data_IF_085607253561
#
_entry.id   IF_085607253561
#
_cell.length_a   1.000
_cell.length_b   1.000
_cell.length_c   1.000
_cell.angle_alpha   90.00
_cell.angle_beta   90.00
_cell.angle_gamma   90.00
#
_symmetry.space_group_name_H-M   'P 1'
#
loop_
_entity.id
_entity.type
_entity.pdbx_description
1 polymer ?
#
# COMPACT_ATOMS: atom_id res chain seq x y z
N UNK A 1 59.91 -53.00 -27.32
CA UNK A 1 58.53 -53.79 -26.34
C UNK A 1 57.51 -53.10 -25.68
N UNK A 2 56.12 -53.09 -25.81
CA UNK A 2 54.98 -52.25 -25.29
C UNK A 2 54.68 -52.29 -23.90
N UNK A 3 54.62 -51.03 -23.00
CA UNK A 3 53.71 -51.02 -21.97
C UNK A 3 52.62 -49.79 -22.51
N UNK A 4 51.66 -49.55 -22.52
CA UNK A 4 50.59 -48.54 -22.15
C UNK A 4 50.12 -48.57 -20.95
N UNK A 5 50.61 -47.24 -20.29
CA UNK A 5 50.02 -47.37 -19.18
C UNK A 5 48.83 -46.31 -18.91
N UNK A 6 47.57 -46.69 -19.50
CA UNK A 6 46.32 -45.80 -19.02
C UNK A 6 46.11 -45.34 -17.45
N UNK A 7 45.91 -43.90 -16.94
CA UNK A 7 46.02 -43.06 -15.94
C UNK A 7 44.46 -42.48 -16.58
N UNK A 8 43.41 -42.93 -16.15
CA UNK A 8 41.76 -42.86 -15.55
C UNK A 8 42.09 -41.68 -14.16
N UNK A 9 42.16 -40.39 -14.64
CA UNK A 9 41.38 -39.48 -14.03
C UNK A 9 39.96 -39.71 -13.55
N UNK A 10 39.52 -40.45 -12.55
CA UNK A 10 38.29 -40.43 -11.77
C UNK A 10 38.08 -39.47 -10.88
N UNK A 11 37.36 -38.17 -11.66
CA UNK A 11 36.74 -37.30 -10.77
C UNK A 11 35.01 -37.56 -9.87
N UNK A 12 36.02 -37.61 -8.59
CA UNK A 12 35.01 -38.15 -7.53
C UNK A 12 34.23 -36.37 -7.15
N UNK A 13 32.74 -36.50 -8.12
CA UNK A 13 31.72 -35.58 -7.59
C UNK A 13 30.82 -36.49 -6.33
N UNK A 14 31.78 -35.04 -5.64
CA UNK A 14 31.42 -34.95 -4.07
C UNK A 14 29.76 -34.43 -4.44
N UNK A 15 28.77 -35.01 -4.44
CA UNK A 15 27.35 -34.68 -4.69
C UNK A 15 26.89 -34.51 -3.23
N UNK A 16 26.97 -33.21 -2.39
CA UNK A 16 26.44 -33.07 -1.20
C UNK A 16 24.74 -33.04 -1.41
N UNK A 17 24.21 -34.18 -1.43
CA UNK A 17 22.60 -34.47 -1.26
C UNK A 17 22.53 -33.39 0.48
N UNK A 18 21.27 -32.30 0.10
CA UNK A 18 20.99 -31.60 1.62
C UNK A 18 20.17 -32.70 1.75
N UNK A 19 20.18 -33.21 2.95
CA UNK A 19 19.40 -34.42 3.66
C UNK A 19 17.95 -33.52 3.95
N UNK A 20 16.76 -33.23 3.89
CA UNK A 20 15.84 -32.91 3.91
C UNK A 20 15.56 -32.81 6.16
N UNK A 21 15.76 -31.77 6.67
CA UNK A 21 16.01 -32.48 8.02
C UNK A 21 14.21 -33.02 8.67
N UNK A 22 14.59 -33.88 9.21
CA UNK A 22 13.51 -34.98 9.90
C UNK A 22 12.60 -33.72 10.72
N UNK A 23 11.18 -33.86 10.77
CA UNK A 23 10.16 -33.15 11.73
C UNK A 23 10.31 -33.74 12.76
N UNK A 24 10.23 -33.03 13.78
CA UNK A 24 10.22 -33.61 15.82
C UNK A 24 8.75 -34.14 15.57
N UNK A 25 8.77 -34.85 16.53
CA UNK A 25 6.84 -35.03 17.03
C UNK A 25 6.29 -34.01 16.84
N UNK A 26 7.01 -32.56 17.71
CA UNK A 26 5.96 -31.45 18.07
C UNK A 26 5.67 -30.92 16.63
N UNK A 27 6.17 -30.71 15.59
CA UNK A 27 6.28 -30.42 14.23
C UNK A 27 5.18 -30.82 13.80
N UNK A 28 5.14 -32.14 13.61
CA UNK A 28 4.65 -33.00 13.36
C UNK A 28 2.95 -32.82 13.78
N UNK A 29 2.93 -32.87 14.97
CA UNK A 29 1.15 -32.73 15.36
C UNK A 29 0.78 -31.24 15.15
N UNK A 30 1.63 -30.46 15.02
CA UNK A 30 1.58 -28.79 15.05
C UNK A 30 0.69 -29.13 13.68
N UNK A 31 1.84 -29.15 12.49
CA UNK A 31 1.40 -28.78 11.34
C UNK A 31 0.33 -29.94 10.49
N UNK A 32 0.30 -31.02 11.08
CA UNK A 32 -0.71 -32.51 10.66
C UNK A 32 -2.03 -32.34 11.13
N UNK A 33 -2.19 -31.15 12.50
CA UNK A 33 -3.15 -30.78 12.97
C UNK A 33 -3.88 -29.57 13.34
N UNK A 34 -2.97 -28.63 13.38
CA UNK A 34 -3.42 -27.12 13.24
C UNK A 34 -4.24 -27.03 12.20
N UNK A 35 -5.12 -26.17 12.13
CA UNK A 35 -5.76 -25.68 10.94
C UNK A 35 -4.95 -24.64 10.09
N UNK A 36 -5.13 -24.51 8.92
CA UNK A 36 -4.03 -23.76 7.89
C UNK A 36 -3.80 -22.69 8.50
N UNK A 37 -2.98 -22.11 8.09
CA UNK A 37 -3.03 -20.22 8.30
C UNK A 37 -3.55 -19.72 7.19
N UNK A 38 -4.81 -19.01 7.79
CA UNK A 38 -5.31 -17.75 6.75
C UNK A 38 -4.95 -16.54 6.96
N UNK A 39 -4.78 -16.12 5.42
CA UNK A 39 -4.67 -14.31 5.68
C UNK A 39 -5.40 -14.02 4.78
N UNK A 40 -6.74 -13.32 4.87
CA UNK A 40 -7.90 -12.31 4.96
C UNK A 40 -7.12 -10.97 4.27
N UNK A 41 -7.69 -10.37 2.74
CA UNK A 41 -7.05 -9.10 2.54
C UNK A 41 -8.35 -8.72 1.88
N UNK A 42 -9.20 -7.38 2.68
CA UNK A 42 -10.29 -6.53 2.06
C UNK A 42 -10.03 -4.91 1.25
N UNK A 43 -10.07 -4.70 0.18
CA UNK A 43 -9.84 -3.42 -0.02
C UNK A 43 -10.99 -3.00 -0.14
N UNK A 44 -11.41 -1.66 0.25
CA UNK A 44 -13.01 -0.79 0.20
C UNK A 44 -12.62 0.58 -0.33
N UNK A 45 -13.00 0.87 -1.66
CA UNK A 45 -13.25 2.35 -2.05
C UNK A 45 -14.49 2.86 -1.08
N UNK A 46 -13.83 4.00 -0.62
CA UNK A 46 -14.94 4.76 -0.06
C UNK A 46 -15.12 5.91 -1.22
N UNK A 47 -16.68 6.54 -1.34
CA UNK A 47 -16.93 7.23 -2.10
C UNK A 47 -16.28 8.65 -1.77
N UNK A 48 -16.54 9.60 -2.63
CA UNK A 48 -16.10 10.96 -2.74
C UNK A 48 -17.37 11.73 -2.56
N UNK A 49 -16.69 13.05 -1.50
CA UNK A 49 -17.19 14.66 -1.47
C UNK A 49 -16.62 15.45 -2.11
N UNK A 50 -17.57 16.88 -2.39
CA UNK A 50 -16.88 17.99 -2.99
C UNK A 50 -17.50 19.16 -2.18
N UNK A 51 -16.32 20.20 -1.67
CA UNK A 51 -16.28 20.83 -0.66
C UNK A 51 -15.78 22.46 -1.60
N UNK A 52 -16.88 23.37 -1.51
CA UNK A 52 -16.59 24.65 -2.43
C UNK A 52 -16.75 25.98 -1.53
N UNK A 53 -16.00 25.46 -0.22
CA UNK A 53 -16.24 26.69 0.88
C UNK A 53 -14.61 27.32 0.94
N UNK A 54 -13.70 26.70 0.29
CA UNK A 54 -12.75 27.28 0.82
C UNK A 54 -11.92 27.94 -0.68
N UNK A 55 -11.61 29.35 -0.48
CA UNK A 55 -10.85 29.89 -1.87
C UNK A 55 -9.69 29.67 -2.05
N UNK A 56 -9.26 29.48 -3.15
CA UNK A 56 -7.69 28.79 -3.93
C UNK A 56 -6.19 29.03 -2.94
N UNK A 57 -6.82 30.71 -2.65
CA UNK A 57 -5.40 30.42 -1.84
C UNK A 57 -5.30 29.73 -0.40
N UNK A 58 -6.94 29.11 0.01
CA UNK A 58 -6.70 28.42 1.01
C UNK A 58 -6.13 26.96 0.97
N UNK A 59 -6.84 26.55 -0.05
CA UNK A 59 -6.41 25.55 -0.87
C UNK A 59 -4.86 25.11 -1.17
N UNK A 60 -3.95 26.57 -1.72
CA UNK A 60 -2.85 26.71 -1.94
C UNK A 60 -1.86 26.22 -0.40
N UNK A 61 -2.54 26.96 0.42
CA UNK A 61 -1.84 26.94 1.75
C UNK A 61 -1.84 25.73 2.52
N UNK A 62 -2.82 24.84 1.92
CA UNK A 62 -3.07 23.47 2.51
C UNK A 62 -2.11 22.49 1.85
N UNK A 63 -2.24 22.91 1.06
CA UNK A 63 -1.33 21.71 0.07
C UNK A 63 0.48 21.92 -0.13
N UNK A 64 0.65 23.20 0.44
CA UNK A 64 2.10 23.22 0.92
C UNK A 64 2.97 23.63 -0.23
N UNK A 65 2.68 24.79 -0.67
CA UNK A 65 3.22 24.88 -2.30
C UNK A 65 5.03 24.95 -1.48
N UNK A 66 5.58 24.51 -2.55
CA UNK A 66 7.24 24.12 -2.21
C UNK A 66 7.96 25.66 -2.67
N UNK A 67 7.18 26.38 -3.70
CA UNK A 67 7.94 27.21 -4.57
C UNK A 67 7.07 28.84 -4.46
N UNK A 68 6.17 28.75 -3.70
CA UNK A 68 5.08 30.10 -3.86
C UNK A 68 4.47 30.42 -5.64
N UNK A 69 4.90 29.68 -6.66
CA UNK A 69 4.69 30.17 -7.76
C UNK A 69 3.29 29.31 -8.48
N UNK A 70 3.14 28.53 -7.82
CA UNK A 70 1.96 27.87 -8.12
C UNK A 70 0.72 27.37 -7.59
N UNK A 71 -0.20 27.91 -7.74
CA UNK A 71 -1.64 27.77 -7.16
C UNK A 71 -2.33 26.49 -7.14
N UNK A 72 -3.26 26.59 -6.41
CA UNK A 72 -4.07 25.29 -6.19
C UNK A 72 -5.29 25.29 -6.20
N UNK A 73 -6.24 25.39 -7.64
CA UNK A 73 -7.07 25.61 -7.89
C UNK A 73 -8.34 24.46 -7.12
N UNK A 74 -7.81 23.30 -7.40
CA UNK A 74 -8.81 22.68 -6.58
C UNK A 74 -7.56 21.21 -5.99
N UNK A 75 -8.17 20.47 -4.84
CA UNK A 75 -7.21 19.34 -3.97
C UNK A 75 -8.30 18.35 -3.73
N UNK A 76 -7.53 16.90 -4.07
CA UNK A 76 -7.86 16.30 -3.80
C UNK A 76 -7.34 15.44 -2.73
N UNK A 77 -7.90 15.48 -1.00
CA UNK A 77 -7.67 14.71 -0.17
C UNK A 77 -7.51 13.65 0.49
N UNK A 78 -7.00 12.73 0.44
CA UNK A 78 -7.34 11.36 1.18
C UNK A 78 -5.93 10.61 2.01
N UNK A 79 -6.16 10.03 2.82
CA UNK A 79 -4.94 9.18 3.64
C UNK A 79 -5.20 7.85 3.47
N UNK A 80 -4.28 6.57 2.95
CA UNK A 80 -3.99 5.43 3.59
C UNK A 80 -4.47 4.92 4.66
N UNK A 81 -5.27 4.34 4.77
CA UNK A 81 -5.55 3.46 6.08
C UNK A 81 -5.69 2.14 6.17
N UNK A 82 -4.84 1.43 7.29
CA UNK A 82 -5.16 0.24 7.34
C UNK A 82 -5.10 -0.64 8.79
N UNK A 83 -5.75 -2.05 9.19
CA UNK A 83 -6.09 -2.44 9.92
C UNK A 83 -5.74 -3.93 10.13
N UNK A 84 -5.52 -4.34 11.17
CA UNK A 84 -5.28 -5.75 10.95
C UNK A 84 -6.38 -6.57 12.59
N UNK A 85 -7.27 -7.67 12.26
CA UNK A 85 -7.65 -8.24 13.05
C UNK A 85 -6.53 -9.78 13.14
N UNK A 86 -6.10 -9.86 14.31
CA UNK A 86 -5.46 -11.19 14.87
C UNK A 86 -6.20 -12.47 15.63
N UNK A 87 -5.30 -13.63 14.82
CA UNK A 87 -6.06 -14.87 15.39
C UNK A 87 -5.34 -16.14 15.43
N UNK A 88 -5.61 -16.95 15.96
CA UNK A 88 -5.40 -18.58 15.18
C UNK A 88 -5.44 -19.35 16.08
N UNK A 89 -5.28 -20.51 16.24
CA UNK A 89 -5.51 -21.97 16.66
C UNK A 89 -4.10 -22.13 17.45
N UNK A 90 -3.89 -21.93 18.59
CA UNK A 90 -2.88 -22.11 19.31
C UNK A 90 -2.52 -23.73 19.96
N UNK A 91 -1.40 -24.77 19.60
CA UNK A 91 -1.23 -25.60 20.37
C UNK A 91 0.41 -25.58 20.72
N UNK A 92 -0.18 -25.98 22.33
CA UNK A 92 1.38 -25.65 23.42
C UNK A 92 1.80 -27.35 23.42
N UNK A 93 2.97 -27.34 23.49
CA UNK A 93 4.35 -28.03 23.94
C UNK A 93 4.94 -28.03 25.09
N UNK A 94 4.49 -28.85 26.24
CA UNK A 94 4.55 -28.39 27.54
C UNK A 94 6.68 -29.50 27.39
N UNK A 95 6.75 -30.54 27.06
CA UNK A 95 8.06 -31.09 26.79
C UNK A 95 9.28 -30.32 26.16
N UNK A 96 8.40 -29.73 25.14
CA UNK A 96 9.92 -28.37 24.35
C UNK A 96 10.03 -27.22 25.05
N UNK A 97 8.54 -27.10 25.66
CA UNK A 97 8.57 -25.40 26.60
C UNK A 97 8.40 -24.45 25.03
N UNK A 98 7.54 -24.92 24.12
CA UNK A 98 7.33 -24.06 23.20
C UNK A 98 5.76 -24.23 22.44
N UNK A 99 4.73 -23.55 21.59
CA UNK A 99 3.90 -23.39 21.43
C UNK A 99 3.86 -23.73 19.45
N UNK A 100 3.05 -23.25 18.86
CA UNK A 100 2.93 -23.17 17.59
C UNK A 100 1.12 -22.85 17.61
N UNK A 101 1.23 -21.61 15.96
CA UNK A 101 -0.13 -20.85 15.61
C UNK A 101 -0.14 -21.47 14.25
N UNK A 102 -1.40 -20.98 14.14
CA UNK A 102 -2.13 -21.10 13.04
C UNK A 102 -2.38 -19.59 12.63
N UNK A 103 -1.92 -18.46 12.38
CA UNK A 103 -2.42 -17.38 11.97
C UNK A 103 -3.29 -17.56 11.49
N UNK A 104 -4.61 -16.33 11.73
CA UNK A 104 -5.72 -16.06 10.95
C UNK A 104 -5.49 -14.38 10.98
N UNK A 105 -4.97 -13.98 9.80
CA UNK A 105 -4.51 -12.25 9.55
C UNK A 105 -5.66 -11.90 8.67
N UNK A 106 -6.88 -11.22 8.84
CA UNK A 106 -7.66 -10.33 8.70
C UNK A 106 -7.30 -8.84 8.14
N UNK A 107 -6.54 -8.52 7.27
CA UNK A 107 -5.75 -6.98 6.85
C UNK A 107 -7.29 -6.71 6.02
N UNK A 108 -7.43 -5.17 6.97
CA UNK A 108 -8.28 -4.78 5.83
C UNK A 108 -7.29 -3.46 5.39
N UNK A 109 -7.18 -2.31 4.23
CA UNK A 109 -7.15 -1.70 3.44
C UNK A 109 -8.10 -0.63 2.63
N UNK A 110 -8.11 0.41 3.23
CA UNK A 110 -8.76 1.64 2.04
C UNK A 110 -7.96 2.72 2.26
N UNK A 111 -8.63 3.61 1.52
CA UNK A 111 -8.58 5.70 1.42
C UNK A 111 -9.67 5.88 2.91
N UNK A 112 -9.09 6.87 3.16
CA UNK A 112 -10.45 7.70 4.55
C UNK A 112 -11.43 8.22 3.14
N UNK A 113 -12.59 8.58 3.31
CA UNK A 113 -13.05 9.56 2.48
C UNK A 113 -12.93 10.17 1.95
N UNK A 114 -13.06 10.46 0.78
CA UNK A 114 -12.05 11.45 0.01
C UNK A 114 -12.77 12.70 -0.39
N UNK A 115 -12.26 13.40 0.18
CA UNK A 115 -12.67 14.84 0.22
C UNK A 115 -12.25 15.85 -1.56
N UNK A 116 -12.95 16.18 -2.02
CA UNK A 116 -12.08 17.00 -3.11
C UNK A 116 -12.95 18.44 -2.95
N UNK A 117 -12.01 19.58 -3.01
CA UNK A 117 -11.67 20.69 -3.15
C UNK A 117 -11.82 21.14 -4.18
N UNK A 118 -13.22 22.29 -4.68
CA UNK A 118 -12.96 23.67 -6.13
C UNK A 118 -12.89 24.52 -5.06
N UNK A 119 -12.36 25.60 -5.45
CA UNK A 119 -11.98 27.39 -4.87
C UNK A 119 -12.98 27.92 -4.92
N UNK A 120 -13.60 28.07 -3.94
CA UNK A 120 -14.98 29.08 -4.09
C UNK A 120 -15.43 29.82 -4.91
N UNK A 121 -14.09 30.89 -5.74
CA UNK A 121 -14.00 31.66 -7.05
C UNK A 121 -14.98 31.15 -7.79
N UNK A 122 -14.87 29.60 -8.25
CA UNK A 122 -15.36 28.62 -9.42
C UNK A 122 -16.97 28.65 -9.15
N UNK A 123 -17.66 29.09 -9.61
CA UNK A 123 -19.17 28.40 -9.32
C UNK A 123 -19.77 27.56 -9.81
N UNK A 124 -20.14 26.10 -8.78
CA UNK A 124 -20.66 25.28 -9.31
C UNK A 124 -21.07 25.04 -10.80
N UNK A 125 -21.09 24.63 -11.89
CA UNK A 125 -22.06 24.48 -13.56
C UNK A 125 -21.68 25.22 -14.03
N UNK A 126 -20.46 25.75 -13.84
CA UNK A 126 -19.70 26.68 -14.86
C UNK A 126 -18.33 26.21 -15.38
N UNK A 127 -18.21 26.44 -16.51
CA UNK A 127 -16.72 26.03 -16.76
C UNK A 127 -15.35 25.58 -16.36
N UNK A 128 -15.03 26.81 -15.86
CA UNK A 128 -14.02 26.74 -15.15
C UNK A 128 -14.34 25.51 -14.10
N UNK A 129 -15.72 25.43 -12.97
CA UNK A 129 -15.72 24.80 -11.80
C UNK A 129 -15.44 23.00 -12.22
N UNK A 130 -16.18 22.63 -14.08
CA UNK A 130 -15.91 21.41 -14.77
C UNK A 130 -14.76 21.13 -15.11
N UNK A 131 -14.12 21.75 -15.35
CA UNK A 131 -12.68 21.86 -15.92
C UNK A 131 -11.64 21.33 -14.41
N UNK A 132 -11.93 22.04 -13.61
CA UNK A 132 -10.83 22.46 -12.57
C UNK A 132 -11.36 20.93 -11.63
N UNK A 133 -12.86 20.43 -11.60
CA UNK A 133 -13.46 19.00 -10.90
C UNK A 133 -12.67 17.97 -11.57
N UNK A 134 -12.60 18.12 -13.18
CA UNK A 134 -12.54 16.94 -13.83
C UNK A 134 -10.72 16.53 -13.65
N UNK A 135 -10.12 17.56 -13.67
CA UNK A 135 -8.47 17.78 -12.82
C UNK A 135 -8.41 16.98 -11.40
N UNK A 136 -9.27 17.57 -10.59
CA UNK A 136 -9.58 16.39 -9.36
C UNK A 136 -9.98 15.05 -9.39
N UNK A 137 -10.68 14.56 -9.92
CA UNK A 137 -11.36 13.08 -10.65
C UNK A 137 -9.74 12.38 -11.28
N UNK A 138 -9.28 13.14 -11.59
CA UNK A 138 -8.03 12.37 -12.21
C UNK A 138 -6.83 12.24 -11.25
N UNK A 139 -6.79 12.80 -10.17
CA UNK A 139 -6.44 12.55 -8.49
C UNK A 139 -6.80 11.56 -7.79
N UNK A 140 -8.41 11.46 -8.03
CA UNK A 140 -9.03 10.16 -6.82
C UNK A 140 -9.22 9.29 -7.98
N UNK A 141 -8.80 8.74 -9.38
CA UNK A 141 -8.50 7.46 -9.85
C UNK A 141 -7.22 7.09 -10.04
N UNK A 142 -6.08 8.02 -9.53
CA UNK A 142 -5.21 7.62 -9.15
C UNK A 142 -4.89 7.35 -7.85
N UNK A 143 -5.97 7.43 -6.97
CA UNK A 143 -6.13 7.14 -5.53
C UNK A 143 -6.51 5.46 -5.84
N UNK A 144 -7.60 5.50 -6.62
CA UNK A 144 -8.15 3.97 -6.77
C UNK A 144 -7.25 2.98 -7.15
N UNK A 145 -6.69 3.25 -8.65
CA UNK A 145 -5.61 2.41 -9.31
C UNK A 145 -4.49 2.66 -7.91
N UNK A 146 -3.90 2.91 -7.32
CA UNK A 146 -3.04 2.44 -6.10
C UNK A 146 -3.53 1.75 -5.38
N UNK A 147 -4.77 2.00 -4.60
CA UNK A 147 -5.33 1.19 -3.82
C UNK A 147 -5.46 -0.53 -4.54
N UNK A 148 -5.72 -0.76 -5.80
CA UNK A 148 -5.43 -1.96 -6.30
C UNK A 148 -4.10 -2.54 -6.32
N UNK A 149 -3.31 -1.78 -6.68
CA UNK A 149 -1.80 -2.23 -6.40
C UNK A 149 -1.39 -2.53 -5.06
N UNK A 150 -1.52 -2.08 -4.49
CA UNK A 150 -1.06 -2.09 -3.17
C UNK A 150 -1.83 -3.66 -2.75
N UNK A 151 -3.54 -3.40 -3.07
CA UNK A 151 -4.02 -4.57 -2.65
C UNK A 151 -3.31 -5.99 -2.26
N UNK A 152 -2.78 -5.92 -4.21
CA UNK A 152 -2.10 -7.26 -5.43
C UNK A 152 -1.15 -7.51 -4.69
N UNK A 153 0.04 -6.24 -4.15
CA UNK A 153 0.81 -6.26 -3.74
C UNK A 153 0.71 -7.10 -2.30
N UNK A 154 0.38 -6.96 -2.03
CA UNK A 154 -0.10 -7.05 -0.65
C UNK A 154 0.01 -8.31 0.18
N UNK A 155 -1.16 -8.47 -1.20
CA UNK A 155 -2.19 -10.26 -0.93
C UNK A 155 -1.13 -11.41 -1.48
N UNK A 156 0.24 -10.60 -2.50
CA UNK A 156 1.37 -11.39 -2.77
C UNK A 156 1.77 -12.01 -1.66
N UNK A 157 2.39 -10.65 -0.86
CA UNK A 157 3.23 -10.92 0.13
C UNK A 157 3.25 -11.52 1.06
N UNK A 158 2.43 -12.08 1.75
CA UNK A 158 0.78 -12.00 3.16
C UNK A 158 1.02 -13.92 2.16
N UNK A 159 0.75 -14.21 1.71
CA UNK A 159 0.28 -15.65 0.57
C UNK A 159 1.71 -16.18 0.92
N UNK A 160 2.80 -15.54 0.48
CA UNK A 160 4.67 -15.74 0.51
C UNK A 160 4.72 -15.92 1.86
N UNK A 161 4.86 -15.36 3.18
CA UNK A 161 4.55 -14.72 3.98
C UNK A 161 3.90 -16.26 5.32
N UNK A 162 2.81 -16.39 4.65
CA UNK A 162 1.88 -17.59 5.47
C UNK A 162 2.02 -18.25 5.04
N UNK A 163 2.14 -19.19 4.09
CA UNK A 163 2.45 -20.46 3.06
C UNK A 163 2.01 -21.88 3.85
N UNK A 164 0.66 -21.41 4.27
CA UNK A 164 0.17 -22.97 5.02
C UNK A 164 0.83 -23.45 6.13
N UNK A 165 1.79 -22.70 6.76
CA UNK A 165 2.87 -23.51 7.76
C UNK A 165 2.34 -22.32 8.84
N UNK A 166 2.34 -23.31 10.09
CA UNK A 166 2.62 -23.10 11.05
C UNK A 166 3.71 -22.02 12.22
N UNK A 167 3.22 -20.67 12.88
CA UNK A 167 4.45 -20.27 13.77
C UNK A 167 4.85 -21.09 14.45
N UNK A 168 5.90 -20.97 14.98
CA UNK A 168 6.43 -21.29 16.81
C UNK A 168 7.17 -20.33 17.46
N UNK A 169 6.86 -20.30 18.43
CA UNK A 169 7.28 -20.05 19.61
C UNK A 169 7.85 -20.20 20.51
N UNK A 170 8.33 -19.83 21.40
CA UNK A 170 8.19 -19.88 23.28
C UNK A 170 6.49 -20.07 23.69
N UNK A 171 6.23 -20.89 24.54
CA UNK A 171 4.80 -21.33 25.26
C UNK A 171 4.62 -19.69 25.77
N UNK A 172 2.73 -19.13 25.28
CA UNK A 172 2.54 -18.17 25.45
C UNK A 172 2.91 -16.79 24.39
N UNK A 173 3.78 -16.97 24.03
CA UNK A 173 4.18 -15.77 23.11
C UNK A 173 4.16 -15.95 22.03
N UNK A 174 3.91 -16.62 21.25
CA UNK A 174 2.82 -16.93 19.54
C UNK A 174 1.75 -15.37 19.52
N UNK A 175 0.98 -15.65 19.86
CA UNK A 175 -0.21 -13.88 19.76
C UNK A 175 0.90 -13.18 19.54
N UNK A 176 1.84 -12.33 20.34
CA UNK A 176 2.39 -11.52 20.72
C UNK A 176 3.29 -11.06 19.81
N UNK A 177 4.10 -12.34 19.39
CA UNK A 177 5.03 -12.51 18.15
C UNK A 177 4.64 -12.07 16.98
N UNK A 178 2.85 -12.86 16.88
CA UNK A 178 2.45 -12.60 15.41
C UNK A 178 2.09 -10.56 15.47
N UNK A 179 1.34 -10.31 16.80
CA UNK A 179 1.45 -8.97 17.17
C UNK A 179 2.40 -8.00 16.38
N UNK A 180 3.60 -7.94 17.07
CA UNK A 180 5.08 -7.72 16.54
C UNK A 180 5.36 -7.79 15.14
N UNK A 181 5.26 -8.77 14.34
CA UNK A 181 5.32 -8.81 12.96
C UNK A 181 4.50 -8.03 12.71
N UNK A 182 2.90 -7.98 12.68
CA UNK A 182 2.23 -7.10 12.12
C UNK A 182 2.73 -5.69 11.82
N UNK A 183 3.06 -5.23 13.68
CA UNK A 183 2.99 -3.40 13.57
C UNK A 183 4.19 -3.65 12.83
N UNK A 184 5.60 -4.10 13.48
CA UNK A 184 7.06 -3.76 12.81
C UNK A 184 7.36 -3.58 11.68
N UNK A 185 6.33 -5.02 11.01
CA UNK A 185 7.31 -5.19 9.60
C UNK A 185 5.82 -5.00 8.85
N UNK A 186 4.43 -5.22 8.59
CA UNK A 186 3.76 -5.55 7.79
C UNK A 186 3.11 -3.99 7.97
N UNK A 187 2.56 -2.90 8.49
CA UNK A 187 2.43 -1.88 8.52
C UNK A 187 3.20 -0.94 8.02
N UNK A 188 4.32 -0.84 7.96
CA UNK A 188 5.40 0.13 7.45
C UNK A 188 5.57 0.02 6.16
N UNK A 189 5.49 -1.83 6.07
CA UNK A 189 5.83 -2.16 4.28
C UNK A 189 4.41 -1.28 3.66
N UNK A 190 3.06 -1.99 4.63
CA UNK A 190 1.82 -1.53 3.99
C UNK A 190 1.57 -0.06 3.40
N UNK A 191 2.32 0.97 4.23
CA UNK A 191 2.32 2.46 4.15
C UNK A 191 3.51 2.46 3.06
N UNK A 192 4.59 1.80 3.21
CA UNK A 192 5.53 2.50 1.89
C UNK A 192 5.26 2.26 0.76
N UNK A 193 4.00 1.00 0.48
CA UNK A 193 3.26 0.69 -0.83
C UNK A 193 2.37 1.81 -0.74
N UNK A 194 1.24 2.20 -0.05
CA UNK A 194 0.44 3.31 -0.32
C UNK A 194 1.13 4.43 -0.86
N UNK A 195 2.77 4.73 -0.52
CA UNK A 195 3.41 5.92 -0.47
C UNK A 195 4.07 6.09 -1.97
N UNK A 196 4.50 4.78 -2.43
CA UNK A 196 4.69 4.81 -4.20
C UNK A 196 3.83 5.51 -4.75
N UNK A 197 2.20 5.59 -4.73
CA UNK A 197 1.42 6.01 -4.77
C UNK A 197 1.35 7.64 -5.66
N UNK A 198 2.10 8.16 -4.50
CA UNK A 198 2.50 9.96 -4.89
C UNK A 198 3.22 9.92 -6.08
N UNK A 199 4.21 9.25 -6.28
CA UNK A 199 5.03 9.81 -8.27
C UNK A 199 3.51 9.79 -9.21
N UNK A 200 2.75 8.90 -9.16
CA UNK A 200 1.64 8.99 -10.64
C UNK A 200 0.58 10.61 -10.14
N UNK A 201 -0.18 10.66 -8.39
CA UNK A 201 -0.38 11.96 -8.37
C UNK A 201 0.59 13.23 -8.74
N UNK A 202 2.04 13.48 -8.66
CA UNK A 202 2.74 14.31 -8.81
C UNK A 202 2.58 14.32 -10.77
N UNK A 203 2.68 13.00 -11.14
CA UNK A 203 2.71 13.17 -12.40
C UNK A 203 1.06 13.53 -13.53
N UNK A 204 0.53 13.98 -12.85
CA UNK A 204 -0.92 14.69 -13.21
C UNK A 204 -0.57 16.45 -12.65
N UNK A 205 0.11 16.78 -11.85
CA UNK A 205 0.62 18.32 -11.45
C UNK A 205 1.38 18.20 -12.58
N UNK A 206 1.65 18.49 -13.51
CA UNK A 206 2.75 19.11 -13.90
C UNK A 206 3.10 20.24 -14.99
N UNK A 207 3.64 21.18 -15.00
CA UNK A 207 3.88 22.64 -15.29
C UNK A 207 2.79 22.54 -16.56
N UNK A 208 2.74 21.76 -17.26
CA UNK A 208 2.06 21.97 -18.95
C UNK A 208 0.40 22.05 -18.66
N UNK A 209 0.05 20.64 -17.29
CA UNK A 209 -1.46 20.80 -17.06
C UNK A 209 -1.69 22.59 -16.56
N UNK A 210 -0.74 23.03 -15.60
CA UNK A 210 -0.98 23.98 -15.19
C UNK A 210 -1.21 25.31 -16.22
N UNK A 211 -0.78 25.57 -17.18
CA UNK A 211 -0.74 25.84 -18.15
C UNK A 211 -1.69 25.71 -18.94
N UNK A 212 -1.91 24.61 -19.06
CA UNK A 212 -3.10 24.30 -20.34
C UNK A 212 -4.59 24.54 -19.11
N UNK A 213 -4.38 24.45 -18.03
CA UNK A 213 -5.82 24.68 -16.67
C UNK A 213 -5.82 26.36 -16.86
N UNK A 214 -5.20 27.25 -16.69
CA UNK A 214 -4.92 28.59 -16.99
C UNK A 214 -5.61 29.20 -17.99
N UNK A 215 -5.53 28.28 -18.93
CA UNK A 215 -6.11 28.93 -20.47
C UNK A 215 -7.10 28.30 -21.21
N UNK A 216 -7.83 27.44 -19.90
CA UNK A 216 -9.40 26.29 -20.23
C UNK A 216 -10.15 27.81 -20.25
N UNK A 217 -11.52 27.37 -20.90
CA UNK A 217 -12.24 28.21 -20.60
C UNK A 217 -12.55 29.44 -21.39
N UNK A 218 -11.84 29.65 -22.64
CA UNK A 218 -11.37 31.12 -23.05
C UNK A 218 -10.71 31.64 -22.04
N UNK A 219 -9.51 31.48 -21.26
CA UNK A 219 -9.06 31.88 -20.29
C UNK A 219 -9.80 32.53 -18.60
N UNK A 220 -11.05 32.37 -18.51
CA UNK A 220 -11.72 32.37 -17.41
C UNK A 220 -11.21 32.04 -16.46
N UNK A 221 -10.45 30.83 -16.13
CA UNK A 221 -9.84 30.47 -15.15
C UNK A 221 -8.74 31.82 -15.04
N UNK A 222 -7.67 32.28 -15.59
CA UNK A 222 -7.07 33.22 -15.36
C UNK A 222 -7.36 34.55 -15.15
N UNK A 223 -8.37 34.85 -15.75
CA UNK A 223 -9.54 36.36 -15.42
C UNK A 223 -9.85 36.07 -13.45
N UNK A 224 -10.32 35.18 -13.37
CA UNK A 224 -11.09 35.08 -11.63
C UNK A 224 -9.60 35.31 -11.02
N UNK A 225 -8.30 35.02 -11.51
CA UNK A 225 -7.03 34.59 -10.49
C UNK A 225 -6.95 35.99 -10.18
N UNK A 226 -7.19 36.69 -11.74
CA UNK A 226 -6.22 38.22 -12.09
C UNK A 226 -6.93 39.26 -11.29
N UNK A 227 -8.40 39.35 -11.35
CA UNK A 227 -9.29 39.55 -10.40
C UNK A 227 -9.51 39.57 -8.75
N UNK A 228 -9.12 38.40 -8.44
CA UNK A 228 -9.16 37.92 -6.99
C UNK A 228 -7.75 38.59 -6.04
N UNK A 229 -6.23 39.05 -7.32
CA UNK A 229 -5.11 38.93 -7.04
C UNK A 229 -5.45 40.56 -6.70
N UNK A 230 -6.10 42.12 -7.30
CA UNK A 230 -6.34 43.10 -7.09
C UNK A 230 -7.09 43.04 -6.32
N UNK A 231 -8.53 42.89 -5.81
CA UNK A 231 -9.20 43.11 -4.59
C UNK A 231 -8.36 42.49 -3.17
N UNK A 232 -7.03 41.91 -3.02
CA UNK A 232 -6.37 42.23 -2.06
C UNK A 232 -5.25 42.70 -1.83
#
# INVERSE_FOLDING_TARGET
MKFVVLVGLGLLACGTASAAAQRTPFQIRCEDTIAKTVSVLSAKQNGYTINNQLPYRALTAKFGSIDGKMVTLGLTVTNGQYSAELGGQILQDAASGYECIAPKVELKLNYSPVLIYVGNEFAPGTCAYKTILEHEQRHLQAYMENLARVEQVVRAALNKRFEAKPLYAPSGTAMSALEHEINGTWFPYIRDEFEKGKAKQAAIDTPAEYARLSKACDGEIEAILLRRRKNN
#
